data_IF_450476013766
#
_entry.id   IF_450476013766
#
_cell.length_a   1.000
_cell.length_b   1.000
_cell.length_c   1.000
_cell.angle_alpha   90.00
_cell.angle_beta   90.00
_cell.angle_gamma   90.00
#
_symmetry.space_group_name_H-M   'P 1'
#
loop_
_entity.id
_entity.type
_entity.pdbx_description
1 polymer ?
#
# COMPACT_ATOMS: atom_id res chain seq x y z
N UNK A 1 -14.88 -4.98 1.66
CA UNK A 1 -14.23 -5.55 2.07
C UNK A 1 -13.33 -4.65 3.01
N UNK A 2 -13.85 -4.06 4.56
CA UNK A 2 -12.58 -3.43 4.98
C UNK A 2 -11.64 -3.97 5.39
N UNK A 3 -10.44 -2.98 5.86
CA UNK A 3 -8.98 -3.57 5.81
C UNK A 3 -8.99 -3.98 6.91
N UNK A 4 -8.61 -5.49 7.33
CA UNK A 4 -8.86 -5.87 8.70
C UNK A 4 -7.67 -5.37 9.45
N UNK A 5 -7.73 -4.38 10.40
CA UNK A 5 -6.56 -3.81 11.15
C UNK A 5 -5.79 -4.36 12.08
N UNK A 6 -6.87 -5.38 13.02
CA UNK A 6 -5.93 -6.30 13.62
C UNK A 6 -4.94 -7.45 13.15
N UNK A 7 -4.98 -7.85 11.68
CA UNK A 7 -4.28 -8.13 10.64
C UNK A 7 -2.94 -7.32 10.31
N UNK A 8 -3.04 -6.13 9.95
CA UNK A 8 -2.00 -5.14 9.63
C UNK A 8 -1.41 -4.92 11.12
N UNK A 9 -1.72 -4.96 11.85
CA UNK A 9 -1.32 -4.21 13.14
C UNK A 9 -0.24 -5.63 13.69
N UNK A 10 -1.33 -6.66 13.84
CA UNK A 10 -0.35 -8.12 14.00
C UNK A 10 0.66 -8.22 13.31
N UNK A 11 0.54 -8.04 11.80
CA UNK A 11 1.72 -8.39 10.68
C UNK A 11 2.97 -7.29 11.33
N UNK A 12 3.02 -6.19 11.17
CA UNK A 12 3.65 -4.88 11.10
C UNK A 12 3.88 -4.22 12.50
N UNK A 13 3.36 -4.74 13.54
CA UNK A 13 3.22 -3.99 15.02
C UNK A 13 5.23 -4.31 15.64
N UNK A 14 5.72 -5.39 14.87
CA UNK A 14 7.18 -5.49 15.59
C UNK A 14 8.22 -4.93 14.69
N UNK A 15 7.72 -4.43 13.20
CA UNK A 15 8.60 -3.84 12.12
C UNK A 15 8.96 -5.37 11.28
N UNK A 16 8.38 -5.18 9.57
CA UNK A 16 8.86 -5.63 8.84
C UNK A 16 9.44 -5.08 7.53
N UNK A 17 10.28 -5.91 7.04
CA UNK A 17 10.72 -5.48 5.42
C UNK A 17 9.16 -6.40 4.45
N UNK A 18 8.43 -5.06 3.88
CA UNK A 18 7.82 -5.06 2.96
C UNK A 18 8.28 -5.53 1.41
N UNK A 19 8.38 -6.20 0.43
CA UNK A 19 8.86 -6.25 -0.71
C UNK A 19 7.88 -5.20 -1.33
N UNK A 20 8.75 -4.58 -2.50
CA UNK A 20 8.27 -3.48 -2.97
C UNK A 20 7.25 -3.98 -4.60
N UNK A 21 6.33 -3.34 -5.13
CA UNK A 21 5.76 -3.73 -6.18
C UNK A 21 6.31 -3.94 -7.17
N UNK A 22 6.91 -3.24 -7.58
CA UNK A 22 8.39 -3.27 -8.78
C UNK A 22 9.14 -4.27 -8.62
N UNK A 23 9.29 -5.10 -8.00
CA UNK A 23 10.00 -6.39 -7.11
C UNK A 23 11.99 -5.62 -7.17
N UNK A 24 12.60 -6.39 -6.51
CA UNK A 24 14.07 -6.08 -6.21
C UNK A 24 14.22 -4.89 -4.92
N UNK A 25 13.46 -4.51 -4.04
CA UNK A 25 13.41 -3.41 -3.09
C UNK A 25 12.70 -3.82 -1.87
N UNK A 26 13.01 -3.53 -0.06
CA UNK A 26 12.21 -3.72 0.26
C UNK A 26 12.01 -2.26 1.50
N UNK A 27 10.68 -2.17 1.37
CA UNK A 27 10.15 -1.33 2.50
C UNK A 27 10.20 -1.46 3.75
N UNK A 28 11.06 -0.79 5.30
CA UNK A 28 11.01 -1.21 5.95
C UNK A 28 9.64 -0.36 6.78
N UNK A 29 8.85 -1.04 7.56
CA UNK A 29 7.40 -0.97 8.38
C UNK A 29 8.59 -0.83 9.75
N UNK A 30 8.16 0.58 10.30
CA UNK A 30 8.64 0.46 11.73
C UNK A 30 7.97 0.12 13.12
N UNK A 31 6.70 0.35 12.56
CA UNK A 31 5.32 -0.14 13.76
C UNK A 31 4.23 0.35 12.72
N UNK A 32 3.16 0.37 13.75
CA UNK A 32 1.89 0.05 12.84
C UNK A 32 0.92 0.02 14.18
N UNK A 33 0.57 1.44 14.28
CA UNK A 33 -0.97 2.30 15.68
C UNK A 33 -2.36 1.73 14.91
N UNK A 34 -3.42 2.00 15.71
CA UNK A 34 -4.46 2.62 15.95
C UNK A 34 -5.10 2.81 14.31
N UNK A 35 -4.05 4.06 14.07
CA UNK A 35 -4.55 5.23 13.07
C UNK A 35 -3.36 5.95 11.81
N UNK A 36 -2.25 4.93 12.10
CA UNK A 36 -1.31 4.53 11.42
C UNK A 36 -0.47 3.56 11.25
N UNK A 37 0.47 3.59 9.86
CA UNK A 37 1.47 2.41 9.80
C UNK A 37 2.73 3.60 9.23
N UNK A 38 3.98 3.38 9.96
CA UNK A 38 5.10 3.70 9.99
C UNK A 38 5.81 3.15 8.92
N UNK A 39 6.69 3.87 8.16
CA UNK A 39 7.55 3.77 7.19
C UNK A 39 8.76 4.07 7.05
N UNK A 40 9.80 3.41 7.74
CA UNK A 40 10.99 3.94 7.97
C UNK A 40 12.71 3.95 6.38
N UNK A 41 13.12 4.81 5.56
CA UNK A 41 14.10 4.57 4.95
C UNK A 41 15.27 5.33 5.76
N UNK A 42 16.53 4.86 5.49
CA UNK A 42 17.81 5.77 5.80
C UNK A 42 17.39 7.64 5.32
N UNK A 43 16.54 7.23 4.39
CA UNK A 43 16.46 8.86 3.86
C UNK A 43 15.86 9.40 4.64
N UNK A 44 14.51 9.52 4.87
CA UNK A 44 13.11 9.70 5.11
C UNK A 44 12.39 8.93 6.27
N UNK A 45 11.28 9.31 6.75
CA UNK A 45 10.54 8.78 7.51
C UNK A 45 8.87 9.53 7.39
N UNK A 46 8.14 8.53 6.76
CA UNK A 46 6.81 8.80 6.65
C UNK A 46 5.47 7.71 6.87
N UNK A 47 4.54 8.32 7.49
CA UNK A 47 3.76 7.77 7.79
C UNK A 47 2.23 7.51 7.05
N UNK A 48 1.65 6.40 7.44
CA UNK A 48 0.74 6.14 6.20
C UNK A 48 -1.24 6.30 6.63
N UNK A 49 -1.73 6.94 6.66
CA UNK A 49 -3.00 7.07 7.43
C UNK A 49 -4.19 5.67 7.20
N UNK A 50 -4.64 5.23 8.45
CA UNK A 50 -5.73 4.14 7.95
C UNK A 50 -6.46 4.55 7.14
N UNK A 51 -7.11 5.61 7.44
CA UNK A 51 -8.64 6.24 6.40
C UNK A 51 -8.18 5.68 5.10
N UNK A 52 -6.94 6.38 4.70
CA UNK A 52 -6.52 6.53 3.66
C UNK A 52 -6.41 4.97 3.04
N UNK A 53 -6.12 3.82 3.52
CA UNK A 53 -5.59 2.36 3.41
C UNK A 53 -6.39 1.99 3.48
N UNK A 54 -7.82 2.09 4.00
CA UNK A 54 -8.88 1.89 4.30
C UNK A 54 -9.89 2.15 2.69
N UNK A 55 -10.30 3.69 2.86
CA UNK A 55 -10.50 4.21 0.80
C UNK A 55 -9.62 3.58 0.06
N UNK A 56 -8.27 3.31 -0.43
CA UNK A 56 -8.04 2.85 -1.01
C UNK A 56 -8.40 1.35 -1.27
N UNK A 57 -8.43 0.50 -0.55
CA UNK A 57 -9.30 -0.49 -0.76
C UNK A 57 -10.50 -0.45 -0.76
N UNK A 58 -11.26 0.67 -0.64
CA UNK A 58 -12.85 0.34 -0.80
C UNK A 58 -12.67 0.83 -2.02
N UNK A 59 -11.90 1.76 -3.15
CA UNK A 59 -12.24 2.34 -4.08
C UNK A 59 -11.50 1.11 -4.97
N UNK A 60 -11.12 0.12 -4.84
CA UNK A 60 -10.11 -1.16 -5.40
C UNK A 60 -11.69 -1.78 -5.53
N UNK A 61 -12.19 -2.18 -4.30
CA UNK A 61 -13.26 -3.03 -4.60
C UNK A 61 -14.85 -2.36 -5.23
N UNK A 62 -14.71 -1.43 -5.11
CA UNK A 62 -15.74 -0.44 -5.90
C UNK A 62 -15.87 -0.80 -7.41
N UNK A 63 -14.16 -1.18 -8.23
CA UNK A 63 -14.03 -1.00 -9.21
C UNK A 63 -13.69 0.37 -10.01
N UNK A 64 -13.34 1.59 -8.79
CA UNK A 64 -13.12 2.44 -10.01
C UNK A 64 -11.21 2.43 -9.78
N UNK A 65 -10.64 1.79 -9.23
CA UNK A 65 -8.89 1.38 -8.86
C UNK A 65 -8.95 0.13 -9.44
N UNK A 66 -8.17 0.03 -10.45
CA UNK A 66 -7.48 -0.96 -10.75
C UNK A 66 -6.34 -1.96 -9.69
N UNK A 67 -6.23 -3.45 -10.24
CA UNK A 67 -5.66 -3.82 -9.00
C UNK A 67 -4.09 -4.22 -9.61
N UNK A 68 -3.86 -3.33 -10.47
CA UNK A 68 -2.80 -3.07 -11.80
C UNK A 68 -2.08 -2.08 -10.79
N UNK A 69 -0.77 -2.30 -10.11
CA UNK A 69 0.06 -1.43 -8.90
C UNK A 69 0.44 -0.16 -9.42
N UNK A 70 0.86 -0.72 -11.47
CA UNK A 70 1.19 0.81 -12.20
C UNK A 70 -0.12 2.08 -12.02
N UNK A 71 -1.02 1.37 -12.40
CA UNK A 71 -2.62 2.28 -12.21
C UNK A 71 -3.24 2.43 -10.91
N UNK A 72 -2.76 1.58 -9.89
CA UNK A 72 -3.32 2.24 -8.68
C UNK A 72 -2.53 3.44 -7.98
N UNK A 73 -1.23 3.62 -7.94
CA UNK A 73 -0.72 4.62 -7.43
C UNK A 73 -1.00 5.67 -8.46
N UNK A 74 -1.01 5.84 -9.70
CA UNK A 74 -2.26 7.60 -10.22
C UNK A 74 -3.81 7.48 -9.76
N UNK A 75 -4.24 6.56 -9.36
CA UNK A 75 -5.48 6.50 -9.47
C UNK A 75 -5.82 7.08 -7.72
N UNK A 76 -4.66 6.78 -6.84
CA UNK A 76 -4.63 6.25 -5.40
C UNK A 76 -4.82 7.89 -5.19
N UNK A 77 -3.58 8.76 -6.17
CA UNK A 77 -3.31 10.03 -5.53
C UNK A 77 -4.33 11.25 -6.03
N UNK A 78 -5.32 10.60 -7.22
CA UNK A 78 -6.78 11.36 -7.08
C UNK A 78 -7.64 10.97 -6.50
N UNK A 79 -8.08 10.01 -5.85
CA UNK A 79 -9.03 9.96 -5.29
C UNK A 79 -9.12 9.55 -3.62
N UNK A 80 -7.92 9.84 -3.45
CA UNK A 80 -7.35 9.34 -1.80
C UNK A 80 -6.31 10.39 -1.47
N UNK A 81 -5.26 10.50 -1.56
CA UNK A 81 -4.32 11.27 -1.54
C UNK A 81 -2.84 11.15 -1.91
N UNK A 82 -2.09 12.29 -2.25
CA UNK A 82 -0.69 12.18 -2.86
C UNK A 82 0.29 11.57 -1.98
N UNK A 83 -0.22 11.62 -0.58
CA UNK A 83 0.23 10.83 0.79
C UNK A 83 1.17 9.50 0.41
N UNK A 84 2.21 9.63 -0.21
CA UNK A 84 3.24 8.22 -0.32
C UNK A 84 2.51 7.17 -0.93
N UNK A 85 1.31 7.22 -2.11
CA UNK A 85 0.39 6.51 -3.00
C UNK A 85 1.80 5.10 -3.39
N UNK A 86 2.53 5.40 -3.94
CA UNK A 86 3.90 4.20 -3.95
C UNK A 86 3.65 3.12 -2.60
N UNK A 87 4.06 3.77 -1.51
CA UNK A 87 4.12 2.97 -0.52
C UNK A 87 3.44 2.55 -0.26
N UNK A 88 2.01 2.75 0.18
CA UNK A 88 0.98 2.82 0.27
C UNK A 88 0.50 0.93 -0.95
N UNK A 89 0.51 1.53 -1.76
CA UNK A 89 0.85 0.39 -3.04
C UNK A 89 1.36 -0.64 -2.37
N UNK A 90 2.86 -1.18 -2.15
CA UNK A 90 3.72 -1.83 -1.34
C UNK A 90 3.11 -2.28 -0.33
N UNK A 91 2.17 -2.23 0.39
CA UNK A 91 1.51 -2.32 1.56
C UNK A 91 0.66 -3.36 1.12
N UNK A 92 -0.75 -2.71 0.04
CA UNK A 92 -1.57 -3.27 -0.45
C UNK A 92 -1.02 -4.62 -1.08
N UNK A 93 0.11 -4.53 -1.85
CA UNK A 93 0.58 -5.56 -2.06
C UNK A 93 0.79 -7.14 -1.04
N UNK A 94 1.41 -6.47 -0.32
CA UNK A 94 1.75 -7.48 0.44
C UNK A 94 1.06 -8.04 1.52
N UNK A 95 -0.13 -7.33 1.51
CA UNK A 95 -1.51 -7.92 1.90
C UNK A 95 -2.35 -8.50 1.02
N UNK A 96 -2.31 -8.57 -0.50
CA UNK A 96 -2.77 -9.35 -1.35
C UNK A 96 -3.78 -8.92 -1.94
N UNK A 97 -3.92 -7.42 -1.53
CA UNK A 97 -5.22 -6.72 -2.28
C UNK A 97 -4.94 -6.00 -3.84
N UNK A 98 -3.31 -6.04 -4.19
CA UNK A 98 -2.58 -5.72 -5.63
C UNK A 98 -2.15 -6.92 -6.05
N UNK A 99 -1.60 -7.21 -7.28
CA UNK A 99 -1.15 -8.05 -7.87
C UNK A 99 0.14 -7.51 -8.10
N UNK A 100 1.29 -8.44 -8.69
CA UNK A 100 2.59 -8.96 -8.60
C UNK A 100 2.68 -7.22 -10.30
N UNK A 101 3.76 -6.17 -10.21
CA UNK A 101 3.72 -5.56 -11.36
C UNK A 101 4.58 -6.66 -12.10
N UNK A 102 3.67 -7.17 -13.03
CA UNK A 102 4.44 -7.53 -14.06
C UNK A 102 5.19 -7.13 -15.16
N UNK A 103 4.92 -6.17 -15.00
CA UNK A 103 5.24 -4.59 -16.04
C UNK A 103 4.20 -4.98 -16.68
N UNK A 104 4.15 -3.61 -17.71
CA UNK A 104 3.32 -3.20 -18.56
C UNK A 104 3.30 -4.07 -19.77
N UNK A 105 2.26 -5.29 -19.84
CA UNK A 105 1.85 -6.24 -21.04
C UNK A 105 1.12 -5.28 -21.56
N UNK A 106 1.18 -4.40 -23.02
CA UNK A 106 0.26 -4.55 -23.65
C UNK A 106 -1.38 -5.15 -23.60
N UNK A 107 -2.32 -5.25 -23.64
CA UNK A 107 -3.59 -5.76 -23.58
C UNK A 107 -4.06 -5.66 -24.78
N UNK A 108 -3.20 -6.41 -25.68
CA UNK A 108 -3.80 -6.41 -27.14
C UNK A 108 -5.09 -6.89 -27.87
#
# INVERSE_FOLDING_TARGET
MSLDWTIVKKRYKNGVEVPTVAGGKTLKVTGCDDEAIYIENPLWKAQLSRKNLEKGVQLIEEGLIDKDPGLFVEDYRVYVTDERSTSAAHILYDLGFLDEDTGFTPRC
#
